data_IF_943112157331
#
_entry.id   IF_943112157331
#
_cell.length_a   1.000
_cell.length_b   1.000
_cell.length_c   1.000
_cell.angle_alpha   90.00
_cell.angle_beta   90.00
_cell.angle_gamma   90.00
#
_symmetry.space_group_name_H-M   'P 1'
#
loop_
_entity.id
_entity.type
_entity.pdbx_description
1 polymer ?
#
# COMPACT_ATOMS: atom_id res chain seq x y z
N UNK A 1 -9.14 3.11 -3.85
CA UNK A 1 -9.16 2.05 -4.64
C UNK A 1 -7.67 1.43 -3.75
N UNK A 2 -7.78 -0.20 -4.29
CA UNK A 2 -6.36 -0.86 -3.36
C UNK A 2 -5.10 -0.27 -3.85
N UNK A 3 -4.18 0.08 -3.38
CA UNK A 3 -2.60 0.10 -3.92
C UNK A 3 -2.20 -1.28 -5.45
N UNK A 4 -1.57 -1.01 -6.58
CA UNK A 4 -1.18 -1.80 -7.41
C UNK A 4 -0.63 -3.02 -7.23
N UNK A 5 -0.82 -4.10 -7.74
CA UNK A 5 0.78 -5.26 -7.45
C UNK A 5 2.11 -4.04 -7.41
N UNK A 6 3.15 -5.41 -6.87
CA UNK A 6 4.29 -4.64 -6.93
C UNK A 6 4.81 -4.75 -8.11
N UNK A 7 6.24 -3.31 -8.87
CA UNK A 7 7.40 -3.87 -9.05
C UNK A 7 8.13 -4.11 -8.50
N UNK A 8 9.39 -4.43 -9.00
CA UNK A 8 11.29 -5.06 -7.89
C UNK A 8 11.11 -3.85 -7.51
N UNK A 9 10.72 -2.20 -7.52
CA UNK A 9 11.38 -1.24 -7.04
C UNK A 9 10.23 -0.58 -5.34
N UNK A 10 8.86 -0.65 -6.05
CA UNK A 10 8.01 -0.96 -4.55
C UNK A 10 8.07 -2.04 -4.01
N UNK A 11 7.99 -3.88 -4.30
CA UNK A 11 8.79 -4.29 -3.32
C UNK A 11 10.16 -4.18 -2.51
N UNK A 12 11.02 -3.52 -2.97
CA UNK A 12 12.17 -2.91 -2.31
C UNK A 12 11.94 -1.96 -1.43
N UNK A 13 11.31 -1.12 -1.51
CA UNK A 13 10.69 0.12 -0.81
C UNK A 13 10.00 -0.20 0.49
N UNK A 14 9.06 -0.94 0.34
CA UNK A 14 8.01 -1.99 1.06
C UNK A 14 8.86 -3.01 2.31
N UNK A 15 8.90 -3.87 1.55
CA UNK A 15 10.42 -4.22 2.62
C UNK A 15 11.18 -3.78 3.08
N UNK A 16 11.75 -2.84 2.49
CA UNK A 16 13.55 -2.15 3.26
C UNK A 16 12.23 -0.99 4.55
N UNK A 17 11.33 -0.78 4.20
CA UNK A 17 10.56 0.06 5.33
C UNK A 17 9.67 -0.85 6.51
N UNK A 18 9.95 -2.17 5.93
CA UNK A 18 9.33 -2.88 7.14
C UNK A 18 9.63 -3.93 7.62
N UNK A 19 11.28 -4.25 6.95
CA UNK A 19 11.59 -5.31 7.64
C UNK A 19 13.34 -5.15 7.94
N UNK A 20 13.77 -3.21 7.27
CA UNK A 20 14.85 -2.88 6.88
C UNK A 20 15.65 -3.82 5.90
N UNK A 21 15.38 -4.63 5.23
CA UNK A 21 16.05 -5.10 4.24
C UNK A 21 17.03 -4.42 2.85
N UNK A 22 17.68 -4.68 2.62
CA UNK A 22 18.57 -3.68 1.26
C UNK A 22 18.35 -4.29 0.00
N UNK A 23 17.88 -3.59 -0.51
CA UNK A 23 17.64 -3.54 -2.34
C UNK A 23 17.80 -5.52 -2.65
N UNK A 24 19.38 -5.62 -2.71
CA UNK A 24 19.99 -6.54 -3.52
C UNK A 24 19.41 -8.07 -2.68
N UNK A 25 19.19 -7.74 -1.37
CA UNK A 25 18.64 -9.04 -0.48
C UNK A 25 17.23 -9.34 -0.84
N UNK A 26 16.27 -8.17 -1.13
CA UNK A 26 14.86 -8.42 -1.68
C UNK A 26 15.27 -8.69 -3.20
N UNK A 27 15.38 -8.58 -3.70
CA UNK A 27 16.22 -8.73 -5.31
C UNK A 27 16.52 -10.73 -5.02
N UNK A 28 17.32 -10.91 -4.57
CA UNK A 28 17.92 -12.19 -4.32
C UNK A 28 16.61 -13.11 -3.72
N UNK A 29 16.21 -12.93 -2.93
CA UNK A 29 14.67 -13.32 -2.72
C UNK A 29 13.69 -13.46 -3.63
N UNK A 30 13.29 -12.71 -4.35
CA UNK A 30 12.30 -12.26 -5.40
C UNK A 30 12.70 -13.57 -6.54
N UNK A 31 13.97 -13.36 -6.56
CA UNK A 31 14.63 -14.25 -8.15
C UNK A 31 14.39 -15.84 -7.20
N UNK A 32 14.91 -15.82 -6.04
CA UNK A 32 14.67 -17.80 -5.74
C UNK A 32 12.97 -17.99 -5.88
N UNK A 33 12.28 -17.21 -5.25
CA UNK A 33 11.15 -17.46 -5.95
C UNK A 33 10.54 -17.55 -6.94
N UNK A 34 10.86 -16.67 -8.21
CA UNK A 34 10.82 -17.03 -9.34
C UNK A 34 11.22 -18.05 -9.67
N UNK A 35 12.83 -18.86 -9.30
CA UNK A 35 12.99 -19.87 -9.64
C UNK A 35 12.43 -20.93 -9.75
N UNK A 36 11.62 -20.92 -8.32
CA UNK A 36 10.74 -21.64 -7.48
C UNK A 36 9.12 -22.12 -8.30
N UNK A 37 9.43 -21.04 -8.90
CA UNK A 37 8.15 -20.77 -10.06
C UNK A 37 6.81 -20.61 -9.38
N UNK A 38 7.03 -19.85 -8.05
CA UNK A 38 5.40 -19.25 -6.98
C UNK A 38 5.74 -17.99 -7.35
N UNK A 39 6.39 -17.38 -8.01
CA UNK A 39 6.06 -16.15 -8.24
C UNK A 39 6.64 -15.31 -9.84
N UNK A 40 5.59 -14.11 -10.66
CA UNK A 40 6.20 -14.25 -11.60
C UNK A 40 8.14 -13.25 -11.93
N UNK A 41 7.55 -12.84 -13.11
CA UNK A 41 9.31 -12.40 -13.10
C UNK A 41 9.57 -11.42 -12.41
N UNK A 42 10.56 -11.34 -11.87
CA UNK A 42 10.64 -10.46 -10.27
C UNK A 42 11.51 -9.00 -10.74
N UNK A 43 12.41 -8.50 -12.08
CA UNK A 43 13.01 -7.87 -12.58
C UNK A 43 12.03 -6.85 -13.44
N UNK A 44 10.94 -6.51 -13.03
CA UNK A 44 9.39 -5.67 -13.57
C UNK A 44 9.67 -4.60 -13.07
N UNK A 45 9.59 -3.25 -14.12
CA UNK A 45 9.23 -2.01 -13.32
C UNK A 45 7.87 -1.58 -13.54
N UNK A 46 6.92 -2.60 -14.09
CA UNK A 46 5.15 -2.25 -14.07
C UNK A 46 4.56 -3.03 -12.99
N UNK A 47 3.65 -2.11 -12.82
CA UNK A 47 1.90 -2.35 -11.63
C UNK A 47 0.99 -2.92 -12.26
N UNK A 48 1.11 -3.49 -13.23
CA UNK A 48 -0.29 -3.80 -14.08
C UNK A 48 -0.07 -4.93 -14.46
N UNK A 49 -1.73 -5.60 -14.29
CA UNK A 49 -1.59 -7.19 -14.90
C UNK A 49 -2.43 -7.56 -16.57
N UNK A 50 -2.05 -8.06 -17.33
CA UNK A 50 -2.67 -8.65 -18.28
C UNK A 50 -3.57 -8.69 -18.41
N UNK A 51 -5.15 -8.76 -18.98
CA UNK A 51 -6.74 -8.88 -18.94
C UNK A 51 -6.77 -10.34 -19.16
N UNK A 52 -6.16 -11.21 -19.84
CA UNK A 52 -5.83 -12.61 -19.79
C UNK A 52 -5.58 -13.49 -19.05
N UNK A 53 -4.49 -13.01 -17.80
CA UNK A 53 -4.40 -13.62 -16.73
C UNK A 53 -5.80 -13.30 -15.59
N UNK A 54 -7.01 -13.22 -16.05
CA UNK A 54 -7.82 -12.52 -15.25
C UNK A 54 -8.59 -14.17 -14.68
N UNK A 55 -8.44 -15.22 -15.78
CA UNK A 55 -8.52 -16.15 -15.79
C UNK A 55 -7.99 -17.20 -14.84
N UNK A 56 -6.94 -16.90 -14.25
CA UNK A 56 -6.26 -17.45 -13.38
C UNK A 56 -6.43 -17.01 -11.95
N UNK A 57 -6.89 -16.30 -12.00
CA UNK A 57 -7.18 -15.55 -10.07
C UNK A 57 -7.76 -16.87 -8.84
N UNK A 58 -8.62 -17.67 -9.30
CA UNK A 58 -9.43 -18.30 -8.85
C UNK A 58 -8.56 -19.44 -7.94
N UNK A 59 -7.60 -20.16 -8.85
CA UNK A 59 -6.34 -20.87 -8.56
C UNK A 59 -5.82 -20.52 -7.90
N UNK A 60 -5.47 -19.28 -8.09
CA UNK A 60 -4.18 -18.49 -7.61
C UNK A 60 -4.68 -18.10 -6.13
N UNK A 61 -6.19 -17.76 -5.78
CA UNK A 61 -6.53 -16.86 -4.41
C UNK A 61 -6.87 -19.02 -3.71
N UNK A 62 -6.77 -19.78 -4.04
CA UNK A 62 -7.00 -20.83 -3.76
C UNK A 62 -5.95 -20.89 -3.39
N UNK A 63 -4.76 -21.06 -3.86
CA UNK A 63 -3.56 -21.77 -3.23
C UNK A 63 -3.23 -20.98 -1.95
N UNK A 64 -3.49 -19.57 -2.14
CA UNK A 64 -3.22 -18.75 -1.26
C UNK A 64 -3.81 -18.78 0.31
N UNK A 65 -5.53 -19.23 0.48
CA UNK A 65 -6.13 -20.20 1.35
C UNK A 65 -5.47 -21.24 1.99
N UNK A 66 -4.27 -21.76 1.29
CA UNK A 66 -3.71 -22.66 2.10
C UNK A 66 -2.63 -21.98 2.67
N UNK A 67 -1.99 -21.19 2.84
CA UNK A 67 -0.85 -20.40 3.61
C UNK A 67 -1.58 -20.05 4.66
N UNK A 68 -1.29 -20.73 6.54
CA UNK A 68 -1.09 -20.23 7.31
C UNK A 68 -0.62 -19.09 7.59
N UNK A 69 -0.18 -18.12 7.02
CA UNK A 69 1.14 -17.09 7.18
C UNK A 69 -0.11 -16.23 7.65
N UNK A 70 0.00 -15.65 8.92
CA UNK A 70 -0.58 -14.22 9.17
C UNK A 70 -1.69 -14.39 8.67
N UNK A 71 -2.83 -13.25 8.10
CA UNK A 71 -4.02 -13.14 8.10
C UNK A 71 -3.94 -14.04 6.18
N UNK A 72 -3.28 -14.40 5.60
CA UNK A 72 -3.33 -14.54 3.93
C UNK A 72 -4.20 -15.21 3.74
N UNK A 73 -4.23 -16.76 4.75
CA UNK A 73 -5.58 -17.77 4.55
C UNK A 73 -6.96 -16.97 4.46
N UNK A 74 -7.33 -16.17 5.40
CA UNK A 74 -8.53 -15.19 5.71
C UNK A 74 -8.59 -14.40 5.03
N UNK A 75 -7.59 -13.77 4.49
CA UNK A 75 -7.95 -12.58 3.22
C UNK A 75 -8.54 -13.00 1.42
N UNK A 76 -7.89 -14.21 1.81
CA UNK A 76 -7.99 -14.71 0.25
C UNK A 76 -9.15 -15.72 0.63
N UNK A 77 -9.61 -15.62 1.81
CA UNK A 77 -10.95 -16.66 1.55
C UNK A 77 -11.91 -15.29 1.71
N UNK A 78 -11.83 -14.31 1.70
CA UNK A 78 -12.68 -12.82 1.78
C UNK A 78 -12.88 -12.55 0.50
N UNK A 79 -11.98 -12.34 -0.59
CA UNK A 79 -11.76 -12.27 -1.75
C UNK A 79 -12.69 -12.11 -2.26
N UNK A 80 -13.29 -11.42 -3.12
CA UNK A 80 -14.68 -10.93 -4.02
C UNK A 80 -13.83 -11.83 -5.28
N UNK A 81 -14.06 -12.53 -6.08
CA UNK A 81 -13.52 -13.19 -7.69
C UNK A 81 -14.47 -11.93 -8.55
N UNK A 82 -15.76 -11.44 -8.06
CA UNK A 82 -16.14 -9.94 -9.14
C UNK A 82 -15.49 -8.71 -9.25
N UNK A 83 -14.64 -8.55 -7.94
CA UNK A 83 -14.39 -7.10 -7.93
C UNK A 83 -12.72 -7.41 -8.87
N UNK A 84 -12.89 -6.68 -9.89
CA UNK A 84 -11.67 -6.10 -10.32
C UNK A 84 -11.01 -4.64 -10.68
N UNK A 85 -9.97 -4.48 -10.00
CA UNK A 85 -9.52 -3.35 -10.09
C UNK A 85 -8.47 -2.92 -11.10
N UNK A 86 -8.91 -1.79 -10.85
CA UNK A 86 -7.48 -1.12 -12.31
C UNK A 86 -6.28 -1.62 -12.77
N UNK A 87 -5.84 -2.66 -11.83
CA UNK A 87 -4.33 -3.24 -12.18
C UNK A 87 -4.41 -3.94 -13.28
N UNK A 88 -6.12 -4.17 -14.06
CA UNK A 88 -5.95 -5.51 -15.27
C UNK A 88 -6.01 -4.57 -16.22
N UNK A 89 -4.80 -4.18 -16.92
CA UNK A 89 -4.64 -3.25 -18.09
C UNK A 89 -3.58 -3.48 -19.02
N UNK A 90 -3.98 -3.88 -20.11
CA UNK A 90 -3.03 -4.42 -21.37
C UNK A 90 -2.37 -3.46 -21.96
N UNK A 91 -2.78 -2.51 -21.70
CA UNK A 91 -2.04 -1.03 -22.52
C UNK A 91 -1.31 -0.24 -21.47
N UNK A 92 -1.21 -0.52 -20.19
CA UNK A 92 -0.07 -0.04 -19.32
C UNK A 92 0.60 -1.26 -18.92
N UNK A 93 1.03 -2.18 -19.85
CA UNK A 93 2.27 -2.85 -19.73
C UNK A 93 3.37 -3.18 -20.46
N UNK A 94 4.44 -2.89 -19.84
CA UNK A 94 5.72 -2.23 -20.57
C UNK A 94 6.31 -3.68 -21.09
N UNK A 95 7.31 -4.36 -21.01
CA UNK A 95 8.31 -5.19 -21.56
C UNK A 95 7.43 -7.06 -20.52
N UNK A 96 7.15 -6.66 -19.19
CA UNK A 96 6.74 -7.46 -18.07
C UNK A 96 5.25 -6.50 -17.15
N UNK A 97 4.73 -7.59 -16.50
CA UNK A 97 4.06 -7.30 -15.47
C UNK A 97 4.30 -7.44 -14.34
N UNK A 98 3.47 -6.66 -13.55
CA UNK A 98 3.50 -7.19 -12.03
C UNK A 98 3.99 -8.11 -11.43
N UNK A 99 4.89 -8.09 -10.18
CA UNK A 99 5.05 -9.61 -9.80
C UNK A 99 3.96 -10.20 -8.97
N UNK A 100 3.08 -10.80 -9.28
CA UNK A 100 2.12 -11.76 -8.59
C UNK A 100 2.58 -13.42 -8.46
N UNK A 101 1.75 -13.79 -7.17
CA UNK A 101 1.73 -15.30 -7.21
C UNK A 101 1.22 -15.93 -8.56
N UNK A 102 1.68 -17.11 -9.05
CA UNK A 102 1.84 -17.94 -9.92
C UNK A 102 0.47 -18.99 -9.07
N UNK A 103 0.47 -20.07 -10.78
CA UNK A 103 -0.75 -20.77 -10.48
C UNK A 103 0.15 -22.33 -9.89
N UNK A 104 1.16 -22.07 -9.42
CA UNK A 104 1.97 -23.25 -8.52
C UNK A 104 1.70 -22.74 -7.24
N UNK A 105 1.10 -23.89 -5.96
CA UNK A 105 1.11 -24.27 -5.07
C UNK A 105 2.64 -23.60 -3.98
N UNK A 106 2.38 -22.78 -3.23
CA UNK A 106 4.14 -22.18 -2.51
C UNK A 106 4.05 -23.19 -1.35
N UNK A 107 5.25 -24.01 -0.91
CA UNK A 107 5.15 -24.64 0.37
C UNK A 107 5.81 -23.75 1.01
N UNK A 108 4.72 -22.67 1.65
CA UNK A 108 5.52 -21.36 2.53
C UNK A 108 6.23 -21.87 3.65
N UNK A 109 6.33 -23.13 4.28
CA UNK A 109 6.72 -23.34 5.33
C UNK A 109 8.44 -23.63 4.80
N UNK A 110 8.87 -24.58 3.77
CA UNK A 110 10.11 -24.44 3.19
C UNK A 110 10.85 -23.27 2.59
N UNK A 111 10.38 -22.46 2.74
CA UNK A 111 11.14 -20.76 2.34
C UNK A 111 11.91 -20.39 3.34
N UNK A 112 12.74 -19.52 2.89
CA UNK A 112 13.75 -18.82 4.58
C UNK A 112 12.91 -17.71 4.75
N UNK A 113 13.30 -17.20 5.97
CA UNK A 113 12.36 -15.63 6.81
C UNK A 113 12.64 -14.89 5.57
N UNK A 114 13.58 -14.10 4.79
CA UNK A 114 13.21 -13.66 3.69
C UNK A 114 12.39 -13.81 2.59
N UNK A 115 12.45 -14.90 1.82
CA UNK A 115 11.51 -15.31 0.98
C UNK A 115 9.83 -15.64 1.83
N UNK A 116 9.94 -15.71 2.73
CA UNK A 116 8.69 -15.43 3.37
C UNK A 116 7.49 -14.74 3.26
N UNK A 117 8.79 -13.23 4.07
CA UNK A 117 8.03 -11.96 4.32
C UNK A 117 8.63 -11.55 2.89
N UNK A 118 8.96 -11.88 1.67
CA UNK A 118 9.06 -11.01 0.01
C UNK A 118 7.84 -11.84 -0.52
N UNK A 119 7.01 -13.29 -0.24
CA UNK A 119 6.36 -13.72 -0.76
C UNK A 119 4.76 -12.87 -0.18
N UNK A 120 5.08 -12.96 1.18
CA UNK A 120 3.77 -12.29 1.68
C UNK A 120 3.22 -11.12 1.11
N UNK A 121 4.00 -10.41 0.87
CA UNK A 121 3.92 -8.80 0.72
C UNK A 121 3.27 -8.56 -1.02
N UNK A 122 4.03 -9.95 -1.57
CA UNK A 122 3.86 -10.27 -3.23
C UNK A 122 2.15 -10.78 -2.98
N UNK A 123 2.02 -11.53 -2.50
CA UNK A 123 0.70 -12.14 -2.03
C UNK A 123 -0.16 -11.08 -1.95
N UNK A 124 0.00 -10.62 -0.30
CA UNK A 124 -0.93 -9.40 0.31
C UNK A 124 -1.67 -8.09 -0.99
N UNK A 125 -0.93 -7.77 -1.59
CA UNK A 125 -0.58 -6.69 -2.67
C UNK A 125 -1.70 -7.15 -3.43
N UNK A 126 -1.77 -9.09 -4.30
CA UNK A 126 -2.58 -9.27 -5.33
C UNK A 126 -3.72 -9.57 -4.78
N UNK A 127 -4.02 -10.08 -3.42
CA UNK A 127 -5.34 -10.33 -3.03
C UNK A 127 -6.09 -8.57 -2.56
N UNK A 128 -5.23 -7.70 -2.31
CA UNK A 128 -6.46 -6.66 -2.22
C UNK A 128 -6.37 -6.08 -3.62
N UNK A 129 -6.75 -6.30 -5.04
CA UNK A 129 -6.83 -6.16 -6.16
C UNK A 129 -8.45 -6.91 -6.60
N UNK A 130 -8.93 -7.46 -5.53
CA UNK A 130 -10.10 -8.61 -5.25
C UNK A 130 -11.35 -7.69 -4.16
N UNK A 131 -10.49 -6.88 -3.75
CA UNK A 131 -11.31 -6.17 -2.32
C UNK A 131 -12.05 -5.22 -2.83
N UNK A 132 -13.11 -4.40 -2.25
CA UNK A 132 -13.94 -3.71 -2.38
C UNK A 132 -13.09 -2.30 -2.19
N UNK A 133 -13.19 -0.95 -3.06
CA UNK A 133 -12.77 0.46 -2.30
C UNK A 133 -13.05 0.40 -0.67
N UNK A 134 -12.30 1.52 -0.24
CA UNK A 134 -12.14 1.92 1.01
C UNK A 134 -12.80 2.94 1.46
N UNK A 135 -14.23 3.48 1.82
CA UNK A 135 -14.98 4.04 1.83
C UNK A 135 -15.21 4.95 3.02
N UNK A 136 -14.85 6.24 3.29
CA UNK A 136 -15.11 7.02 4.30
C UNK A 136 -15.81 8.41 4.54
N UNK A 137 -16.76 8.94 4.81
CA UNK A 137 -16.41 10.54 5.42
C UNK A 137 -15.61 11.44 5.85
N UNK A 138 -15.39 12.13 5.14
CA UNK A 138 -14.42 13.22 5.53
C UNK A 138 -15.08 14.51 5.91
N UNK A 139 -15.20 14.83 7.80
CA UNK A 139 -15.35 16.56 7.91
C UNK A 139 -14.41 17.15 7.96
N UNK A 140 -14.42 18.28 7.59
CA UNK A 140 -14.16 19.45 7.96
C UNK A 140 -14.77 20.70 8.72
N UNK A 141 -14.39 20.47 9.97
CA UNK A 141 -14.77 21.89 10.61
C UNK A 141 -14.38 22.69 10.61
N UNK A 142 -14.68 24.08 10.43
CA UNK A 142 -13.90 25.41 10.29
C UNK A 142 -15.06 26.20 11.73
N UNK A 143 -14.16 26.80 12.71
CA UNK A 143 -14.60 27.51 14.12
C UNK A 143 -14.11 28.83 13.86
N UNK A 144 -14.39 30.14 13.93
CA UNK A 144 -14.30 31.67 14.09
C UNK A 144 -14.13 31.96 15.57
N UNK A 145 -13.11 32.01 16.29
CA UNK A 145 -13.01 32.78 17.72
C UNK A 145 -11.75 33.80 17.37
N UNK A 146 -12.14 34.63 18.25
CA UNK A 146 -11.66 36.52 18.32
C UNK A 146 -11.22 36.52 16.81
N UNK A 147 -11.32 36.68 15.63
CA UNK A 147 -11.15 36.49 14.58
C UNK A 147 -10.13 35.89 14.01
N UNK A 148 -10.00 34.37 14.39
CA UNK A 148 -9.20 33.85 13.82
C UNK A 148 -9.83 32.80 13.78
N UNK A 149 -9.00 31.72 12.46
CA UNK A 149 -9.96 30.37 11.79
C UNK A 149 -8.93 29.22 12.72
N UNK A 150 -10.01 28.40 13.19
CA UNK A 150 -9.50 27.43 13.50
C UNK A 150 -10.34 26.54 12.73
N UNK A 151 -9.38 25.16 12.45
CA UNK A 151 -9.81 23.99 11.68
C UNK A 151 -9.79 22.63 11.94
N UNK A 152 -10.36 22.02 11.96
CA UNK A 152 -10.50 20.55 12.69
C UNK A 152 -11.12 19.27 11.33
N UNK A 153 -10.21 18.57 11.77
CA UNK A 153 -10.88 16.85 10.43
C UNK A 153 -11.04 16.39 11.26
N UNK A 154 -12.26 15.58 10.38
CA UNK A 154 -13.14 14.13 10.98
C UNK A 154 -12.68 13.35 9.74
N UNK A 155 -12.74 12.01 10.05
CA UNK A 155 -13.00 10.87 9.03
C UNK A 155 -13.68 9.80 9.89
N UNK A 156 -14.90 9.47 9.21
CA UNK A 156 -15.79 8.45 9.90
C UNK A 156 -15.55 7.00 8.67
N UNK A 157 -15.05 6.17 8.40
CA UNK A 157 -14.78 4.77 8.17
C UNK A 157 -16.31 4.34 7.60
N UNK A 158 -16.51 4.08 6.71
CA UNK A 158 -18.26 3.62 5.82
C UNK A 158 -18.02 2.09 6.08
N UNK A 159 -16.76 1.81 4.80
CA UNK A 159 -16.09 0.70 4.58
C UNK A 159 -14.81 -0.10 4.74
N UNK A 160 -14.13 -0.68 5.18
CA UNK A 160 -12.72 -0.95 5.18
C UNK A 160 -12.36 -0.96 3.74
N UNK A 161 -12.94 -1.94 3.26
CA UNK A 161 -12.44 -2.39 1.72
C UNK A 161 -11.08 -3.01 1.96
N UNK A 162 -10.29 -2.75 0.72
CA UNK A 162 -9.14 -3.31 0.66
C UNK A 162 -8.08 -2.79 1.92
N UNK A 163 -8.56 -1.48 2.68
CA UNK A 163 -7.42 -1.23 3.54
C UNK A 163 -7.09 -2.04 4.87
N UNK A 164 -8.67 -3.41 4.89
CA UNK A 164 -8.66 -4.23 6.27
C UNK A 164 -7.23 -4.81 6.01
N UNK A 165 -6.75 -5.18 4.91
CA UNK A 165 -5.37 -6.23 4.57
C UNK A 165 -4.32 -5.77 5.30
N UNK A 166 -4.20 -3.97 5.21
CA UNK A 166 -3.12 -3.06 6.05
C UNK A 166 -3.20 -2.74 7.78
N UNK A 167 -4.50 -3.07 8.20
CA UNK A 167 -4.77 -2.59 9.16
C UNK A 167 -3.50 -2.43 10.58
N UNK A 168 -3.24 -3.64 10.59
CA UNK A 168 -2.08 -4.39 11.72
C UNK A 168 -0.77 -3.23 11.68
N UNK A 169 -0.98 -2.48 10.20
CA UNK A 169 0.51 -1.93 10.14
C UNK A 169 0.21 -0.43 10.49
N UNK A 170 -1.37 -0.09 9.91
CA UNK A 170 -1.51 1.51 10.42
C UNK A 170 -1.22 2.29 11.51
N UNK A 171 -1.00 1.46 12.74
CA UNK A 171 -1.00 1.41 13.85
C UNK A 171 0.51 2.04 14.16
N UNK A 172 1.54 2.28 13.18
CA UNK A 172 2.88 3.13 13.69
C UNK A 172 3.02 4.11 12.91
N UNK A 173 2.05 4.86 12.14
CA UNK A 173 1.59 5.77 11.65
C UNK A 173 0.63 6.60 12.69
N UNK A 174 0.44 7.58 13.42
CA UNK A 174 -0.01 8.64 14.37
C UNK A 174 -1.01 9.10 13.69
N UNK A 175 -1.23 9.51 12.47
CA UNK A 175 -2.12 10.62 11.59
C UNK A 175 -3.44 9.41 11.08
N UNK A 176 -3.52 8.20 11.77
CA UNK A 176 -5.01 7.31 11.23
C UNK A 176 -5.90 7.33 12.56
N UNK A 177 -5.95 7.66 13.71
CA UNK A 177 -6.57 8.04 14.33
C UNK A 177 -7.93 8.67 13.60
N UNK A 178 -8.75 7.43 13.89
CA UNK A 178 -10.43 8.04 13.48
C UNK A 178 -10.86 8.93 14.52
N UNK A 179 -10.69 10.05 13.77
CA UNK A 179 -11.35 11.23 14.50
C UNK A 179 -12.85 11.56 14.69
N UNK A 180 -13.76 11.16 15.30
CA UNK A 180 -15.24 11.25 14.80
C UNK A 180 -15.18 12.91 15.34
N UNK A 181 -15.51 13.66 14.61
CA UNK A 181 -15.93 14.91 14.81
C UNK A 181 -17.79 14.88 14.93
N UNK A 182 -18.29 15.72 15.80
CA UNK A 182 -19.75 15.77 16.17
C UNK A 182 -20.38 15.92 14.99
N UNK A 183 -21.72 16.06 14.77
CA UNK A 183 -22.61 16.81 13.96
C UNK A 183 -22.62 17.80 14.11
N UNK A 184 -22.67 19.00 13.34
CA UNK A 184 -23.06 21.07 13.68
C UNK A 184 -23.49 21.24 12.08
N UNK A 185 -23.92 22.42 12.24
CA UNK A 185 -24.42 23.15 11.36
C UNK A 185 -24.00 24.86 11.23
N UNK A 186 -24.02 25.08 9.85
CA UNK A 186 -23.28 26.29 9.83
C UNK A 186 -24.11 27.59 11.09
N UNK A 187 -23.45 28.20 11.85
CA UNK A 187 -24.04 29.16 12.87
C UNK A 187 -24.36 28.49 14.10
N UNK A 188 -24.06 27.31 14.45
CA UNK A 188 -23.64 26.33 15.88
C UNK A 188 -22.80 27.61 16.80
N UNK A 189 -23.55 27.95 18.41
CA UNK A 189 -22.81 27.94 18.97
C UNK A 189 -21.68 27.71 19.33
N UNK A 190 -20.11 27.62 19.67
CA UNK A 190 -19.51 26.56 20.31
C UNK A 190 -18.62 27.61 21.61
N UNK A 191 -18.60 26.85 22.63
CA UNK A 191 -18.18 26.85 23.82
C UNK A 191 -16.60 26.98 23.33
N UNK A 192 -15.44 28.18 23.99
CA UNK A 192 -14.34 28.24 24.02
C UNK A 192 -14.30 27.56 25.76
N UNK A 193 -13.21 26.39 25.95
CA UNK A 193 -13.21 25.95 27.29
C UNK A 193 -11.66 26.08 27.72
N UNK A 194 -10.66 25.22 26.92
CA UNK A 194 -9.42 26.03 26.91
C UNK A 194 -8.46 25.92 25.60
N UNK A 195 -7.41 26.43 25.76
CA UNK A 195 -6.13 26.11 24.63
C UNK A 195 -4.77 26.22 24.95
N UNK A 196 -3.91 25.80 24.27
CA UNK A 196 -2.56 25.58 24.55
C UNK A 196 -2.14 26.24 23.77
N UNK A 197 -0.60 26.98 23.55
CA UNK A 197 0.31 27.56 22.66
C UNK A 197 1.32 26.10 22.57
N UNK A 198 1.34 25.43 21.24
CA UNK A 198 2.74 24.48 20.49
C UNK A 198 3.53 25.30 20.21
N UNK A 199 4.60 25.32 20.93
CA UNK A 199 6.00 25.83 20.43
C UNK A 199 6.54 24.57 19.32
N UNK A 200 6.23 24.97 18.04
CA UNK A 200 7.28 23.89 17.22
C UNK A 200 8.05 24.24 16.80
N UNK A 201 9.46 23.67 16.36
CA UNK A 201 10.73 23.64 15.42
C UNK A 201 10.44 22.47 14.49
N UNK A 202 11.28 23.32 13.27
CA UNK A 202 11.85 22.63 12.21
C UNK A 202 13.03 21.93 12.39
N UNK A 203 12.04 20.79 11.65
CA UNK A 203 13.32 19.27 11.45
C UNK A 203 13.86 19.48 10.65
N UNK A 204 15.52 19.38 10.33
CA UNK A 204 16.47 18.99 9.03
C UNK A 204 15.39 17.83 8.29
N UNK A 205 16.06 17.97 6.39
CA UNK A 205 15.07 16.98 6.06
C UNK A 205 15.93 15.53 6.54
N UNK A 206 15.11 14.41 6.66
CA UNK A 206 15.61 13.07 6.77
C UNK A 206 16.88 12.34 6.17
N UNK A 207 18.07 11.61 6.24
CA UNK A 207 18.87 11.27 5.37
C UNK A 207 18.11 10.22 4.75
N UNK A 208 18.70 9.92 3.78
CA UNK A 208 18.26 8.57 2.84
C UNK A 208 18.46 6.90 3.83
N UNK A 209 18.09 6.24 3.71
CA UNK A 209 17.87 5.15 3.86
C UNK A 209 18.28 4.29 2.62
N UNK A 210 18.13 2.78 2.69
CA UNK A 210 18.24 1.82 1.37
C UNK A 210 16.99 2.29 0.18
N UNK A 211 15.85 2.40 1.33
CA UNK A 211 14.42 2.26 0.87
C UNK A 211 14.01 3.46 0.56
N UNK A 212 14.39 4.75 1.46
CA UNK A 212 14.34 6.03 0.58
C UNK A 212 14.82 6.25 -0.86
N UNK A 213 15.81 5.85 -0.95
CA UNK A 213 17.01 6.22 -1.72
C UNK A 213 16.43 5.32 -3.04
N UNK A 214 16.02 4.61 -2.85
CA UNK A 214 14.82 3.75 -3.90
C UNK A 214 13.86 4.22 -4.22
N UNK A 215 13.44 5.03 -3.85
CA UNK A 215 12.15 5.80 -3.86
C UNK A 215 12.76 7.09 -4.84
N UNK A 216 13.30 7.46 -4.44
CA UNK A 216 13.97 8.78 -4.80
C UNK A 216 14.41 8.15 -6.08
N UNK A 217 15.20 7.56 -6.50
CA UNK A 217 15.79 7.02 -7.65
C UNK A 217 14.74 6.74 -8.78
N UNK A 218 12.99 6.06 -8.52
CA UNK A 218 12.46 5.67 -8.87
C UNK A 218 11.52 6.98 -9.27
N UNK A 219 11.66 8.38 -8.68
CA UNK A 219 11.01 9.00 -8.97
C UNK A 219 12.24 10.39 -8.69
N UNK A 220 13.16 9.95 -9.65
CA UNK A 220 14.59 11.33 -9.79
C UNK A 220 13.82 12.68 -10.30
N UNK A 221 12.54 12.30 -10.83
CA UNK A 221 11.93 13.27 -11.59
C UNK A 221 11.80 14.84 -10.46
N UNK A 222 11.47 14.46 -9.59
CA UNK A 222 11.11 14.68 -8.20
C UNK A 222 12.36 16.40 -7.84
N UNK A 223 13.81 15.67 -7.84
CA UNK A 223 14.69 16.40 -7.60
C UNK A 223 15.35 17.23 -8.64
N UNK A 224 14.87 16.96 -10.08
CA UNK A 224 15.53 17.56 -10.81
C UNK A 224 14.49 19.40 -10.80
N UNK A 225 16.00 20.54 -10.80
CA UNK A 225 15.79 21.86 -10.82
C UNK A 225 14.85 22.33 -11.80
N UNK A 226 14.79 21.97 -12.90
CA UNK A 226 14.74 22.28 -14.10
C UNK A 226 13.56 21.72 -14.24
N UNK A 227 12.21 22.74 -14.31
CA UNK A 227 10.95 22.50 -15.01
C UNK A 227 10.50 21.49 -16.25
N UNK A 228 11.31 22.19 -17.14
CA UNK A 228 11.71 21.49 -18.54
C UNK A 228 11.93 19.99 -18.49
N UNK A 229 12.90 19.36 -17.80
CA UNK A 229 13.10 18.37 -17.68
C UNK A 229 12.51 16.83 -17.01
N UNK A 230 11.54 17.54 -15.58
CA UNK A 230 10.33 17.01 -15.08
C UNK A 230 9.26 16.44 -15.50
N UNK A 231 9.30 16.64 -17.10
CA UNK A 231 7.84 15.82 -17.57
C UNK A 231 8.37 14.32 -18.47
N UNK A 232 10.47 14.10 -18.47
CA UNK A 232 10.34 12.56 -18.89
C UNK A 232 10.98 12.03 -17.32
#
# INVERSE_FOLDING_TARGET
>A
MPPFPLSLSDLQILAGKRYGYEPQQVLEAAQALYEKKVTTYPRSDCNYLPLNQWKDRTVILQNLQRISAGELSIWSQNADLTVRSLAWNDKKITAHHAIIPTKMPCSFSTLTSIQQHIYYLIAQAYIAQFYKPYEYDSTQLQLTMAAEIFIAHGKAVREWGWKALYQQYANTNSDEKVHLLPSTCVGDKVTYESGTVEKKMTKPPSRFTAASLVGAMKEIYKYVKDERLKKF
#
